data_IF_172741354665
#
_entry.id   IF_172741354665
#
_cell.length_a   1.000
_cell.length_b   1.000
_cell.length_c   1.000
_cell.angle_alpha   90.00
_cell.angle_beta   90.00
_cell.angle_gamma   90.00
#
_symmetry.space_group_name_H-M   'P 1'
#
loop_
_entity.id
_entity.type
_entity.pdbx_description
1 polymer ?
#
# COMPACT_ATOMS: atom_id res chain seq x y z
N UNK A 1 16.17 -10.04 0.53
CA UNK A 1 16.63 -8.92 -0.47
C UNK A 1 16.05 -7.47 -0.48
N UNK A 2 14.83 -7.42 0.38
CA UNK A 2 14.72 -5.58 0.69
C UNK A 2 15.74 -4.95 1.83
N UNK A 3 15.87 -6.30 2.87
CA UNK A 3 16.62 -5.92 4.00
C UNK A 3 18.04 -5.41 3.52
N UNK A 4 18.20 -6.60 1.91
CA UNK A 4 19.92 -5.81 1.98
C UNK A 4 19.69 -4.55 0.73
N UNK A 5 18.72 -3.89 0.03
CA UNK A 5 18.71 -2.67 -0.55
C UNK A 5 18.53 -1.94 0.40
N UNK A 6 18.21 -1.86 1.62
CA UNK A 6 18.38 -0.86 2.52
C UNK A 6 19.48 -0.25 3.06
N UNK A 7 20.37 -1.54 2.56
CA UNK A 7 22.20 -1.32 3.06
C UNK A 7 22.90 -0.88 2.09
N UNK A 8 22.39 -1.19 0.96
CA UNK A 8 23.26 -0.71 -0.48
C UNK A 8 23.10 0.50 -0.75
N UNK A 9 23.96 1.64 -1.23
CA UNK A 9 24.11 2.72 -1.98
C UNK A 9 23.32 2.52 -2.85
N UNK A 10 22.51 3.91 -3.13
CA UNK A 10 22.07 4.13 -4.33
C UNK A 10 20.20 3.60 -4.59
N UNK A 11 20.05 3.87 -5.82
CA UNK A 11 18.88 3.06 -6.21
C UNK A 11 18.89 1.58 -6.02
N UNK A 12 17.72 0.19 -5.68
CA UNK A 12 18.05 -0.73 -5.66
C UNK A 12 16.57 -1.22 -6.50
N UNK A 13 17.11 -2.38 -6.91
CA UNK A 13 16.01 -2.96 -7.77
C UNK A 13 15.50 -4.69 -7.41
N UNK A 14 14.43 -4.95 -7.38
CA UNK A 14 13.93 -6.12 -6.36
C UNK A 14 13.28 -6.56 -7.40
N UNK A 15 14.12 -7.92 -8.11
CA UNK A 15 13.09 -8.23 -9.30
C UNK A 15 13.46 -10.06 -8.83
N UNK A 16 11.91 -10.35 -9.06
CA UNK A 16 11.31 -11.87 -8.79
C UNK A 16 12.07 -12.86 -9.97
N UNK A 17 12.19 -14.29 -9.46
CA UNK A 17 12.59 -15.11 -10.83
C UNK A 17 11.62 -15.51 -11.61
N UNK A 18 12.16 -15.16 -13.04
CA UNK A 18 11.13 -15.64 -13.82
C UNK A 18 10.05 -17.18 -13.33
N UNK A 19 8.66 -16.57 -13.65
CA UNK A 19 7.80 -17.80 -13.24
C UNK A 19 7.54 -18.03 -12.11
N UNK A 20 8.26 -16.93 -11.14
CA UNK A 20 7.71 -17.31 -9.65
C UNK A 20 5.93 -16.73 -9.81
N UNK A 21 5.12 -18.03 -8.93
CA UNK A 21 3.71 -17.67 -8.54
C UNK A 21 3.72 -18.17 -7.01
N UNK A 22 2.52 -17.29 -6.89
CA UNK A 22 1.61 -17.92 -5.95
C UNK A 22 1.53 -17.09 -4.60
N UNK A 23 2.16 -16.96 -3.32
CA UNK A 23 1.95 -16.16 -2.02
C UNK A 23 2.73 -16.23 -0.75
N UNK A 24 3.14 -15.13 -1.14
CA UNK A 24 4.31 -14.74 0.23
C UNK A 24 3.84 -14.33 1.41
N UNK A 25 3.69 -15.27 2.62
CA UNK A 25 2.88 -14.67 3.38
C UNK A 25 4.26 -14.26 4.26
N UNK A 26 3.82 -12.87 5.25
CA UNK A 26 4.58 -12.70 5.76
C UNK A 26 4.37 -12.67 7.21
N UNK A 27 5.66 -13.68 8.30
CA UNK A 27 5.28 -14.23 9.16
C UNK A 27 6.36 -13.81 10.33
N UNK A 28 7.24 -12.80 9.79
CA UNK A 28 7.71 -11.97 10.66
C UNK A 28 7.62 -10.28 11.08
N UNK A 29 6.46 -9.75 10.28
CA UNK A 29 5.97 -8.51 10.41
C UNK A 29 6.20 -7.61 9.04
N UNK A 30 6.03 -6.24 9.33
CA UNK A 30 5.98 -5.32 8.48
C UNK A 30 7.54 -5.41 7.50
N UNK A 31 7.84 -4.99 6.35
CA UNK A 31 8.73 -4.90 6.11
C UNK A 31 9.27 -3.16 5.91
N UNK A 32 10.02 -2.35 6.23
CA UNK A 32 10.56 -1.11 6.08
C UNK A 32 11.00 -0.71 4.47
N UNK A 33 11.03 -0.07 3.74
CA UNK A 33 11.89 0.50 2.82
C UNK A 33 12.31 1.45 2.99
N UNK A 34 13.45 1.49 3.77
CA UNK A 34 14.71 2.77 3.83
C UNK A 34 15.39 3.15 3.21
N UNK A 35 15.48 2.47 1.59
CA UNK A 35 15.99 3.32 1.00
C UNK A 35 14.69 3.71 -0.61
N UNK A 36 15.77 4.31 -1.47
CA UNK A 36 15.32 3.95 -2.95
C UNK A 36 15.34 2.70 -4.04
N UNK A 37 13.99 2.33 -4.33
CA UNK A 37 13.48 0.74 -4.39
C UNK A 37 12.54 0.81 -5.33
N UNK A 38 12.70 -0.01 -6.73
CA UNK A 38 12.06 -0.67 -7.36
C UNK A 38 11.85 -2.22 -6.88
N UNK A 39 10.65 -2.26 -7.00
CA UNK A 39 10.04 -3.65 -6.69
C UNK A 39 9.34 -4.33 -8.34
N UNK A 40 9.65 -5.17 -8.66
CA UNK A 40 9.06 -5.56 -10.50
C UNK A 40 8.60 -6.80 -9.94
N UNK A 41 7.46 -6.78 -9.67
CA UNK A 41 6.59 -8.26 -9.68
C UNK A 41 6.81 -8.69 -11.28
N UNK A 42 6.67 -10.30 -10.98
CA UNK A 42 6.18 -10.84 -12.57
C UNK A 42 4.94 -10.46 -12.93
N UNK A 43 3.95 -9.57 -12.34
CA UNK A 43 2.53 -9.59 -12.46
C UNK A 43 1.24 -9.98 -11.22
N UNK A 44 -0.04 -8.98 -11.11
CA UNK A 44 -0.15 -9.27 -10.32
C UNK A 44 -1.13 -10.11 -10.34
N UNK A 45 -1.40 -11.24 -11.40
CA UNK A 45 -1.83 -12.50 -11.18
C UNK A 45 -1.29 -13.49 -10.68
N UNK A 46 0.43 -13.26 -10.70
CA UNK A 46 1.14 -14.36 -10.74
C UNK A 46 1.80 -14.14 -9.51
N UNK A 47 2.23 -13.50 -8.83
CA UNK A 47 2.69 -13.22 -7.13
C UNK A 47 1.61 -12.16 -6.65
N UNK A 48 1.74 -12.49 -4.89
CA UNK A 48 1.05 -11.83 -3.94
C UNK A 48 2.11 -11.92 -2.45
N UNK A 49 2.36 -10.72 -1.72
CA UNK A 49 2.81 -10.49 -0.89
C UNK A 49 1.68 -10.22 0.00
N UNK A 50 1.22 -11.18 1.33
CA UNK A 50 0.75 -11.23 2.14
C UNK A 50 1.06 -10.52 3.83
N UNK A 51 0.18 -10.09 3.84
CA UNK A 51 0.19 -9.57 5.29
C UNK A 51 -0.08 -10.67 6.05
N UNK A 52 -0.90 -11.11 5.91
CA UNK A 52 -1.45 -12.99 6.78
C UNK A 52 -2.13 -12.55 7.67
N UNK A 53 -3.31 -11.61 7.43
CA UNK A 53 -4.16 -10.64 8.47
C UNK A 53 -3.40 -10.04 9.95
N UNK A 54 -1.75 -10.18 9.66
CA UNK A 54 -1.40 -10.22 10.99
C UNK A 54 -0.52 -8.54 11.14
N UNK A 55 0.07 -8.50 10.01
CA UNK A 55 0.97 -7.09 10.10
C UNK A 55 0.22 -6.21 8.45
N UNK A 56 1.13 -5.21 8.82
CA UNK A 56 1.14 -4.23 7.74
C UNK A 56 1.97 -5.18 7.00
N UNK A 57 2.20 -4.79 4.81
CA UNK A 57 3.07 -5.26 4.62
C UNK A 57 4.57 -4.56 4.37
N UNK A 58 4.29 -3.45 4.17
CA UNK A 58 5.25 -2.00 3.79
C UNK A 58 4.92 -0.61 4.75
N UNK A 59 6.31 -0.34 4.63
CA UNK A 59 6.11 1.09 5.21
C UNK A 59 7.64 1.98 4.26
N UNK A 60 7.06 2.59 3.99
CA UNK A 60 8.13 3.63 2.68
C UNK A 60 8.64 4.90 3.60
N UNK A 61 9.99 4.83 3.59
CA UNK A 61 10.56 5.90 4.74
C UNK A 61 10.40 7.55 4.23
N UNK A 62 10.43 8.49 4.65
CA UNK A 62 10.24 9.90 4.34
C UNK A 62 11.43 10.03 3.66
N UNK A 63 11.15 10.82 2.19
CA UNK A 63 12.00 11.22 1.33
C UNK A 63 12.77 10.03 0.85
N UNK A 64 12.29 8.73 0.26
CA UNK A 64 12.47 7.71 0.08
C UNK A 64 11.86 7.80 -1.60
N UNK A 65 12.09 7.14 -2.59
CA UNK A 65 11.62 7.48 -3.90
C UNK A 65 11.00 5.59 -4.14
N UNK A 66 10.17 5.06 -3.86
CA UNK A 66 9.60 3.63 -4.20
C UNK A 66 8.73 3.50 -5.15
N UNK A 67 8.84 2.11 -6.24
CA UNK A 67 8.24 1.81 -7.09
C UNK A 67 7.86 0.48 -7.01
N UNK A 68 6.65 0.36 -7.07
CA UNK A 68 6.13 -1.21 -6.70
C UNK A 68 5.21 -1.56 -8.21
N UNK A 69 5.88 -2.21 -9.18
CA UNK A 69 4.79 -2.73 -10.29
C UNK A 69 4.55 -4.53 -10.21
N UNK A 70 3.51 -4.72 -10.76
CA UNK A 70 3.29 -6.01 -11.28
C UNK A 70 2.73 -6.89 -9.68
N UNK A 71 2.41 -6.77 -8.57
CA UNK A 71 2.04 -7.20 -7.39
C UNK A 71 0.81 -7.49 -6.99
N UNK A 72 0.34 -8.56 -6.58
CA UNK A 72 -0.92 -8.49 -5.43
C UNK A 72 -0.43 -8.18 -4.08
N UNK A 73 -0.59 -7.19 -3.50
CA UNK A 73 -0.49 -6.64 -2.14
C UNK A 73 -1.79 -7.05 -0.97
N UNK A 74 -2.17 -8.16 -0.38
CA UNK A 74 -3.34 -9.04 0.15
C UNK A 74 -3.13 -9.04 1.48
N UNK A 75 -4.25 -8.54 2.66
CA UNK A 75 -4.59 -9.25 3.82
C UNK A 75 -3.69 -8.70 4.45
N UNK A 76 -3.15 -7.39 4.00
CA UNK A 76 -2.46 -6.42 5.09
C UNK A 76 -3.43 -5.56 6.19
N UNK A 77 -2.84 -6.01 7.95
CA UNK A 77 -3.78 -5.81 8.78
C UNK A 77 -2.85 -5.07 9.96
N UNK A 78 -3.35 -3.88 9.93
CA UNK A 78 -3.00 -2.68 11.23
C UNK A 78 -3.70 -2.30 11.81
N UNK A 79 -3.44 -1.90 13.06
CA UNK A 79 -3.98 -1.32 14.10
C UNK A 79 -3.52 0.20 14.07
N UNK A 80 -2.56 0.61 13.60
CA UNK A 80 -1.70 1.79 12.94
C UNK A 80 -2.37 2.09 11.24
N UNK A 81 -2.21 3.25 10.91
CA UNK A 81 -2.50 4.04 9.55
C UNK A 81 -2.30 3.07 8.26
N UNK A 82 -2.54 2.52 7.66
CA UNK A 82 -2.12 1.45 6.77
C UNK A 82 -2.44 0.34 6.52
N UNK A 83 -3.27 -0.28 5.42
CA UNK A 83 -3.51 -1.50 6.21
C UNK A 83 -2.33 -2.49 5.39
N UNK A 84 -2.05 -2.22 4.06
CA UNK A 84 -1.11 -3.09 3.30
C UNK A 84 -0.16 -2.12 3.55
N UNK A 85 0.00 -0.73 2.64
CA UNK A 85 1.23 0.54 2.63
C UNK A 85 1.11 1.44 3.79
N UNK A 86 2.18 1.53 4.45
CA UNK A 86 2.43 3.44 4.98
C UNK A 86 3.20 3.63 4.25
N UNK A 87 2.61 5.11 3.33
CA UNK A 87 3.46 6.08 3.03
C UNK A 87 4.13 6.88 2.75
N UNK A 88 5.33 7.45 3.57
CA UNK A 88 5.65 8.45 4.45
C UNK A 88 6.71 8.93 3.23
N UNK A 89 7.10 8.53 1.96
CA UNK A 89 7.46 9.25 1.13
C UNK A 89 7.07 8.98 -0.57
N UNK A 90 8.01 8.90 -1.63
CA UNK A 90 7.05 8.83 -2.87
C UNK A 90 7.15 7.82 -3.49
N UNK A 91 5.78 7.13 -3.39
CA UNK A 91 5.48 5.82 -3.86
C UNK A 91 4.76 5.94 -5.36
N UNK A 92 5.03 5.33 -6.02
CA UNK A 92 4.94 4.84 -6.98
C UNK A 92 4.43 3.87 -7.70
N UNK A 93 2.56 3.23 -7.54
CA UNK A 93 2.42 1.80 -7.71
C UNK A 93 1.78 1.79 -8.88
N UNK A 94 2.07 0.43 -9.72
CA UNK A 94 1.60 0.37 -10.89
C UNK A 94 1.36 -1.00 -11.70
N UNK A 95 -0.01 -1.70 -12.29
CA UNK A 95 -0.08 -3.16 -12.52
C UNK A 95 -0.11 -3.84 -11.51
N UNK A 96 -0.52 -3.60 -10.61
CA UNK A 96 -0.70 -3.75 -9.18
C UNK A 96 -2.33 -4.07 -8.36
N UNK A 97 -2.33 -5.06 -7.38
CA UNK A 97 -3.93 -5.63 -6.51
C UNK A 97 -3.85 -5.20 -5.37
N UNK A 98 -4.60 -4.48 -4.98
CA UNK A 98 -4.52 -4.71 -3.43
C UNK A 98 -6.05 -5.46 -2.77
N UNK A 99 -5.89 -6.13 -2.00
CA UNK A 99 -7.04 -7.33 -1.92
C UNK A 99 -7.51 -7.63 -0.37
N UNK A 100 -8.56 -7.52 0.19
CA UNK A 100 -8.44 -7.99 1.82
C UNK A 100 -7.84 -6.81 2.95
N UNK A 101 -7.26 -5.69 2.20
CA UNK A 101 -6.11 -4.98 3.37
C UNK A 101 -7.15 -4.41 4.28
N UNK A 102 -6.62 -3.87 6.00
CA UNK A 102 -7.32 -3.72 6.88
C UNK A 102 -6.69 -2.80 7.55
N UNK A 103 -7.07 -1.52 8.08
CA UNK A 103 -6.32 -0.39 9.01
C UNK A 103 -7.72 -0.64 9.84
N UNK A 104 -7.21 -0.80 11.54
CA UNK A 104 -8.58 -0.73 12.35
C UNK A 104 -8.36 0.79 13.12
N UNK A 105 -7.52 1.51 12.63
CA UNK A 105 -6.35 2.49 13.54
C UNK A 105 -8.00 3.36 13.62
N UNK A 106 -8.57 3.79 14.91
CA UNK A 106 -9.28 4.92 15.27
C UNK A 106 -8.75 6.22 15.64
N UNK A 107 -7.63 6.43 15.87
CA UNK A 107 -7.14 7.66 16.03
C UNK A 107 -7.15 8.81 14.67
N UNK A 108 -7.32 10.25 14.88
CA UNK A 108 -7.31 10.84 14.22
C UNK A 108 -8.38 10.62 12.97
N UNK A 109 -7.24 11.57 11.68
CA UNK A 109 -7.77 11.25 9.93
C UNK A 109 -7.19 10.56 9.47
N UNK A 110 -6.62 9.60 10.23
CA UNK A 110 -5.47 8.72 9.27
C UNK A 110 -6.50 7.27 9.11
N UNK A 111 -6.27 6.12 8.47
CA UNK A 111 -6.54 5.61 7.85
C UNK A 111 -7.04 4.15 7.09
N UNK A 112 -6.25 4.83 6.01
CA UNK A 112 -6.34 3.70 4.40
C UNK A 112 -6.32 2.41 4.41
N UNK A 113 -7.30 1.68 3.95
CA UNK A 113 -7.56 0.26 4.69
C UNK A 113 -6.18 -0.07 3.32
N UNK A 114 -6.38 -0.32 2.05
CA UNK A 114 -5.15 -0.72 1.50
C UNK A 114 -3.73 0.12 1.65
N UNK A 115 -3.97 1.91 2.20
CA UNK A 115 -2.74 3.08 1.57
C UNK A 115 -3.08 4.00 2.48
N UNK A 116 -1.80 3.97 3.18
CA UNK A 116 -2.54 5.70 4.33
C UNK A 116 -1.06 6.39 3.44
N UNK A 117 -1.30 7.58 2.89
CA UNK A 117 -0.27 8.19 2.07
C UNK A 117 -0.09 9.84 2.75
N UNK A 118 1.18 9.57 3.57
CA UNK A 118 1.63 11.34 4.11
C UNK A 118 2.54 12.07 3.44
N UNK A 119 2.94 10.92 1.94
CA UNK A 119 3.79 12.12 1.41
C UNK A 119 3.07 12.02 -0.04
N UNK A 120 3.66 11.61 -1.48
CA UNK A 120 2.69 11.41 -2.81
C UNK A 120 3.09 10.31 -3.30
N UNK A 121 1.96 10.07 -3.51
CA UNK A 121 1.25 8.86 -3.88
C UNK A 121 0.95 9.07 -5.62
N UNK A 122 1.56 8.43 -6.57
CA UNK A 122 0.89 7.61 -8.05
C UNK A 122 0.70 6.52 -8.11
N UNK A 123 -0.48 6.19 -8.72
CA UNK A 123 -1.42 4.63 -8.86
C UNK A 123 -1.61 4.50 -10.52
N UNK A 124 -1.44 4.10 -11.05
CA UNK A 124 -2.05 3.69 -12.34
C UNK A 124 -2.27 1.95 -12.33
N UNK A 125 -3.08 1.83 -13.71
CA UNK A 125 -3.32 0.64 -14.07
C UNK A 125 -3.24 -0.19 -13.18
N UNK A 126 -3.99 -0.49 -11.80
CA UNK A 126 -4.21 -0.78 -10.77
C UNK A 126 -5.48 -1.22 -9.98
N UNK A 127 -6.03 -2.05 -9.43
CA UNK A 127 -7.26 -2.36 -8.61
C UNK A 127 -7.11 -2.64 -7.11
N UNK A 128 -8.03 -1.87 -6.39
CA UNK A 128 -8.29 -1.73 -4.97
C UNK A 128 -9.45 -2.57 -4.99
N UNK A 129 -9.38 -3.71 -3.95
CA UNK A 129 -10.88 -4.52 -3.87
C UNK A 129 -11.03 -4.74 -2.40
N UNK A 130 -12.70 -4.90 -2.24
CA UNK A 130 -12.47 -5.72 -0.33
C UNK A 130 -11.84 -4.73 0.61
N UNK A 131 -10.90 -3.51 0.29
CA UNK A 131 -10.50 -2.97 1.14
C UNK A 131 -11.04 -2.29 2.75
N UNK A 132 -11.05 -2.58 3.72
CA UNK A 132 -11.55 -1.73 4.35
C UNK A 132 -10.60 -0.99 5.64
N UNK A 133 -11.07 0.19 6.35
CA UNK A 133 -10.69 1.18 6.74
C UNK A 133 -11.72 2.04 7.88
N UNK A 134 -11.46 2.70 9.22
CA UNK A 134 -12.16 3.90 9.71
C UNK A 134 -12.60 4.81 8.37
N UNK A 135 -11.42 5.19 7.74
CA UNK A 135 -11.86 6.44 6.91
C UNK A 135 -10.87 5.49 5.17
N UNK A 136 -11.01 5.88 4.08
CA UNK A 136 -10.34 5.98 2.94
C UNK A 136 -10.43 4.01 2.94
N UNK A 137 -11.64 3.45 2.35
CA UNK A 137 -11.70 2.17 2.71
C UNK A 137 -10.76 1.20 1.88
N UNK A 138 -10.15 2.06 0.96
CA UNK A 138 -8.81 1.82 0.48
C UNK A 138 -7.70 2.91 0.36
N UNK A 139 -7.72 3.83 0.01
CA UNK A 139 -6.90 4.75 0.24
C UNK A 139 -6.94 5.91 1.18
N UNK A 140 -6.54 6.97 1.86
CA UNK A 140 -6.50 8.01 2.87
C UNK A 140 -5.37 8.42 2.42
N UNK A 141 -5.44 10.02 2.07
CA UNK A 141 -4.44 10.95 1.58
C UNK A 141 -4.86 12.43 2.62
N UNK A 142 -3.63 11.70 3.53
CA UNK A 142 -3.05 13.46 4.69
C UNK A 142 -3.26 14.64 4.22
N UNK A 143 -3.68 15.50 4.67
CA UNK A 143 -3.46 16.58 4.68
C UNK A 143 -2.09 17.25 4.09
N UNK A 144 -1.73 17.97 3.35
CA UNK A 144 -0.65 18.47 2.82
C UNK A 144 0.09 17.17 1.54
N UNK A 145 -0.47 16.00 1.68
CA UNK A 145 -0.15 15.11 0.27
C UNK A 145 -1.01 15.37 -0.77
N UNK A 146 -0.21 14.23 -1.33
CA UNK A 146 -0.97 14.57 -2.86
C UNK A 146 -1.31 13.18 -3.73
N UNK A 147 -2.23 12.95 -4.36
CA UNK A 147 -2.86 11.62 -4.78
C UNK A 147 -2.96 11.82 -6.23
N UNK A 148 -2.52 11.07 -7.01
CA UNK A 148 -2.78 11.08 -8.61
C UNK A 148 -3.04 9.12 -9.28
N UNK A 149 -4.60 9.07 -8.65
CA UNK A 149 -4.74 7.53 -9.73
C UNK A 149 -5.56 7.85 -10.84
N UNK A 150 -4.57 6.78 -11.87
CA UNK A 150 -5.45 6.82 -13.03
C UNK A 150 -5.66 5.49 -13.71
N UNK A 151 -6.43 5.29 -14.81
CA UNK A 151 -6.90 3.93 -15.29
C UNK A 151 -7.07 3.00 -13.83
N UNK A 152 -7.57 2.91 -13.09
CA UNK A 152 -7.17 1.86 -11.47
C UNK A 152 -8.77 2.55 -11.05
N UNK A 153 -8.81 0.30 -10.63
CA UNK A 153 -10.34 0.33 -10.40
C UNK A 153 -10.47 -0.02 -8.76
N UNK A 154 -11.45 0.16 -8.40
CA UNK A 154 -12.02 0.44 -6.93
C UNK A 154 -13.14 -0.35 -6.43
N UNK A 155 -13.68 -1.31 -5.89
CA UNK A 155 -14.13 -1.93 -5.72
C UNK A 155 -14.94 -2.34 -4.60
N UNK A 156 -16.02 -2.52 -4.14
CA UNK A 156 -16.22 -3.21 -2.46
C UNK A 156 -15.26 -2.67 -1.30
N UNK A 157 -15.00 -1.63 -1.49
CA UNK A 157 -14.07 -0.85 -0.30
C UNK A 157 -14.92 -0.13 0.60
N UNK A 158 -14.52 -0.48 1.59
CA UNK A 158 -15.54 -0.16 2.65
C UNK A 158 -14.59 1.00 3.62
N UNK A 159 -14.99 2.42 4.27
CA UNK A 159 -15.28 3.28 5.22
C UNK A 159 -16.03 2.89 6.31
N UNK A 160 -15.95 2.70 7.88
CA UNK A 160 -16.64 2.39 8.56
C UNK A 160 -17.19 3.60 9.56
N UNK A 161 -16.37 4.24 9.43
CA UNK A 161 -16.78 5.58 10.12
C UNK A 161 -18.30 6.13 9.87
N UNK A 162 -19.11 5.96 10.81
CA UNK A 162 -20.81 6.45 10.70
C UNK A 162 -20.98 8.06 10.29
N UNK A 163 -20.04 8.98 10.81
CA UNK A 163 -20.05 9.74 10.55
C UNK A 163 -19.08 11.15 9.67
N UNK A 164 -19.13 12.20 8.75
CA UNK A 164 -18.20 13.25 8.14
C UNK A 164 -17.38 12.04 6.72
N UNK A 165 -18.72 11.45 5.76
CA UNK A 165 -17.97 11.68 4.44
C UNK A 165 -16.59 10.53 4.44
N UNK A 166 -16.42 9.63 5.07
CA UNK A 166 -15.47 8.66 5.31
C UNK A 166 -14.75 8.35 4.26
N UNK A 167 -15.27 8.62 2.99
CA UNK A 167 -14.80 8.37 1.67
C UNK A 167 -14.78 6.49 1.26
N UNK A 168 -15.91 5.67 1.00
CA UNK A 168 -16.06 4.57 0.57
C UNK A 168 -14.66 4.31 0.38
N UNK A 169 -14.23 4.40 -0.87
CA UNK A 169 -12.36 3.82 -1.29
C UNK A 169 -11.88 4.79 -0.72
N UNK A 170 -11.51 6.00 -0.96
CA UNK A 170 -11.09 7.16 -1.05
C UNK A 170 -11.06 8.16 -0.44
N UNK A 171 -10.66 8.86 0.94
CA UNK A 171 -10.47 9.89 1.59
C UNK A 171 -9.37 10.83 1.35
N UNK A 172 -9.59 11.95 1.50
CA UNK A 172 -8.90 12.89 0.83
C UNK A 172 -9.14 13.98 2.32
N UNK A 173 -8.09 14.61 2.64
CA UNK A 173 -7.89 15.79 4.01
C UNK A 173 -8.35 17.12 3.27
N UNK A 174 -8.22 17.38 2.41
CA UNK A 174 -7.89 18.27 1.24
C UNK A 174 -6.29 18.94 1.10
N UNK A 175 -5.96 19.84 0.75
CA UNK A 175 -5.22 20.44 0.40
C UNK A 175 -5.21 21.86 1.06
#
# INVERSE_FOLDING_TARGET
MIAQANGAAGPNTIAFQVGLTGTIPLSTGEIAISDDTTINGPGAANLAVSGNSASRIFTVAASKTVVIDGLTLKDGSSVNPGGAILNNGNLTVSNSAFTGNQSTTTSGFSGGGAIQSYGTLTVSDSSFSGNTAVRGGAINIEFGSSATLSNSTLTSNTATAASNGGGGAIFSQGA
#
